data_IF_054353741573
#
_entry.id   IF_054353741573
#
_cell.length_a   1.000
_cell.length_b   1.000
_cell.length_c   1.000
_cell.angle_alpha   90.00
_cell.angle_beta   90.00
_cell.angle_gamma   90.00
#
_symmetry.space_group_name_H-M   'P 1'
#
loop_
_entity.id
_entity.type
_entity.pdbx_description
1 polymer ?
#
# COMPACT_ATOMS: atom_id res chain seq x y z
N UNK A 1 -73.23 -27.48 42.62
CA UNK A 1 -71.82 -27.15 42.22
C UNK A 1 -72.21 -26.38 40.83
N UNK A 2 -71.22 -25.38 41.01
CA UNK A 2 -70.75 -24.44 39.86
C UNK A 2 -69.73 -24.81 39.05
N UNK A 3 -69.89 -25.09 37.96
CA UNK A 3 -68.60 -25.23 36.73
C UNK A 3 -67.83 -23.86 36.68
N UNK A 4 -66.23 -24.59 36.76
CA UNK A 4 -65.39 -23.66 36.00
C UNK A 4 -65.04 -23.75 34.64
N UNK A 5 -65.13 -22.57 34.41
CA UNK A 5 -64.64 -21.93 32.98
C UNK A 5 -63.45 -21.10 32.42
N UNK A 6 -62.77 -22.05 32.03
CA UNK A 6 -61.43 -22.00 31.88
C UNK A 6 -61.31 -21.43 30.24
N UNK A 7 -60.64 -19.85 30.58
CA UNK A 7 -60.64 -18.88 29.83
C UNK A 7 -58.67 -18.78 29.26
N UNK A 8 -58.83 -19.72 27.81
CA UNK A 8 -57.56 -19.61 27.06
C UNK A 8 -57.39 -17.86 26.47
N UNK A 9 -56.09 -17.57 27.21
CA UNK A 9 -55.59 -16.40 26.62
C UNK A 9 -54.68 -16.67 25.55
N UNK A 10 -54.99 -16.30 24.55
CA UNK A 10 -54.16 -16.39 23.32
C UNK A 10 -53.29 -15.01 23.44
N UNK A 11 -51.71 -15.29 23.51
CA UNK A 11 -50.73 -14.49 23.17
C UNK A 11 -50.32 -14.13 22.25
N UNK A 12 -50.42 -13.18 21.17
CA UNK A 12 -49.77 -12.96 20.22
C UNK A 12 -48.41 -12.77 20.20
N UNK A 13 -47.47 -13.50 20.03
CA UNK A 13 -46.17 -12.96 19.66
C UNK A 13 -45.80 -12.14 18.64
N UNK A 14 -45.81 -10.87 18.70
CA UNK A 14 -45.06 -9.81 17.78
C UNK A 14 -44.11 -10.52 17.11
N UNK A 15 -43.67 -11.02 16.28
CA UNK A 15 -42.15 -11.07 16.00
C UNK A 15 -41.78 -9.55 15.13
N UNK A 16 -40.74 -8.98 15.66
CA UNK A 16 -40.09 -8.05 14.81
C UNK A 16 -39.09 -8.93 14.51
N UNK A 17 -39.16 -8.72 13.02
CA UNK A 17 -37.98 -9.13 11.99
C UNK A 17 -37.28 -7.87 11.91
N UNK A 18 -36.11 -7.76 12.77
CA UNK A 18 -34.87 -6.64 12.52
C UNK A 18 -34.25 -7.28 11.19
N UNK A 19 -35.04 -5.84 9.98
CA UNK A 19 -33.80 -6.30 9.13
C UNK A 19 -32.54 -5.61 9.03
N UNK A 20 -31.43 -6.58 9.34
CA UNK A 20 -30.15 -6.17 9.03
C UNK A 20 -30.49 -5.38 7.46
N UNK A 21 -30.16 -4.04 7.03
CA UNK A 21 -29.53 -3.80 6.26
C UNK A 21 -28.12 -4.20 6.50
N UNK A 22 -28.05 -4.94 5.58
CA UNK A 22 -26.76 -5.37 4.89
C UNK A 22 -25.58 -3.71 3.72
N UNK A 23 -25.13 -3.33 4.45
CA UNK A 23 -24.27 -2.28 3.85
C UNK A 23 -23.66 -3.11 1.98
N UNK A 24 -24.13 -2.63 1.11
CA UNK A 24 -23.93 -2.57 -0.03
C UNK A 24 -22.25 -2.70 -0.31
N UNK A 25 -21.93 -4.31 -0.81
CA UNK A 25 -20.83 -4.52 -1.28
C UNK A 25 -19.89 -3.60 -2.19
N UNK A 26 -18.83 -2.73 -1.39
CA UNK A 26 -18.48 -2.00 -2.60
C UNK A 26 -17.80 -2.05 -3.77
N UNK A 27 -18.47 -1.26 -5.23
CA UNK A 27 -17.74 -1.62 -6.46
C UNK A 27 -16.66 -2.51 -6.42
N UNK A 28 -16.60 -3.62 -7.22
CA UNK A 28 -15.47 -4.08 -7.35
C UNK A 28 -14.04 -2.96 -8.13
N UNK A 29 -12.75 -3.17 -7.07
CA UNK A 29 -12.02 -2.11 -7.69
C UNK A 29 -11.77 -2.57 -9.19
N UNK A 30 -10.97 -1.37 -10.10
CA UNK A 30 -10.37 -1.43 -11.48
C UNK A 30 -9.11 -2.40 -11.35
N UNK A 31 -8.94 -3.02 -12.99
CA UNK A 31 -7.71 -3.59 -12.98
C UNK A 31 -6.25 -2.97 -12.33
N UNK A 32 -6.15 -1.66 -12.62
CA UNK A 32 -5.09 -0.83 -12.44
C UNK A 32 -5.60 0.35 -11.02
N UNK A 33 -5.98 -0.15 -9.81
CA UNK A 33 -6.48 0.77 -9.18
C UNK A 33 -5.61 2.15 -8.89
N UNK A 34 -5.79 3.80 -8.69
CA UNK A 34 -4.65 4.81 -8.44
C UNK A 34 -5.00 5.08 -6.51
N UNK A 35 -3.81 5.14 -5.93
CA UNK A 35 -3.60 5.18 -4.89
C UNK A 35 -2.85 6.55 -4.30
N UNK A 36 -2.35 6.58 -2.98
CA UNK A 36 -1.61 8.01 -2.45
C UNK A 36 -0.70 7.61 -1.63
N UNK A 37 0.15 8.00 -1.58
CA UNK A 37 1.07 8.12 0.27
C UNK A 37 0.66 9.26 0.95
N UNK A 38 -0.42 8.59 2.48
CA UNK A 38 -0.43 9.70 2.98
C UNK A 38 0.59 10.52 3.99
N UNK A 39 2.06 9.88 3.87
CA UNK A 39 3.12 10.74 4.09
C UNK A 39 3.59 11.93 2.92
N UNK A 40 3.55 11.68 2.09
CA UNK A 40 3.90 12.08 0.83
C UNK A 40 2.70 13.75 0.79
N UNK A 41 1.25 13.36 1.05
CA UNK A 41 0.89 14.54 0.90
C UNK A 41 0.11 15.15 2.05
N UNK A 42 1.34 15.17 2.85
CA UNK A 42 1.67 15.56 3.95
C UNK A 42 0.65 15.23 5.10
N UNK A 43 -0.05 14.22 5.26
CA UNK A 43 -1.15 14.16 5.86
C UNK A 43 -0.67 12.77 6.94
N UNK A 44 0.72 12.28 7.15
CA UNK A 44 0.73 10.85 7.76
C UNK A 44 0.01 10.86 9.16
N UNK A 45 -0.71 9.51 8.80
CA UNK A 45 -1.67 8.67 9.81
C UNK A 45 -2.57 10.15 11.04
N UNK A 46 -3.36 10.62 9.21
CA UNK A 46 -4.31 11.44 9.71
C UNK A 46 -5.33 11.63 9.11
N UNK A 47 -7.08 11.19 9.46
CA UNK A 47 -8.10 11.08 8.91
C UNK A 47 -8.00 12.01 7.69
N UNK A 48 -7.71 13.05 7.93
CA UNK A 48 -7.59 14.31 6.69
C UNK A 48 -6.90 13.55 5.23
N UNK A 49 -6.27 12.74 5.30
CA UNK A 49 -5.77 12.16 4.24
C UNK A 49 -6.76 11.70 3.23
N UNK A 50 -7.64 10.88 3.37
CA UNK A 50 -8.89 10.08 2.99
C UNK A 50 -9.51 11.42 1.98
N UNK A 51 -10.15 12.86 2.75
CA UNK A 51 -10.73 13.51 2.49
C UNK A 51 -9.62 14.07 1.11
N UNK A 52 -8.18 14.40 1.59
CA UNK A 52 -7.93 14.60 0.36
C UNK A 52 -7.73 14.20 -0.90
N UNK A 53 -7.33 12.68 -0.80
CA UNK A 53 -6.95 10.96 -1.86
C UNK A 53 -8.52 11.45 -2.43
N UNK A 54 -9.33 11.48 -1.86
CA UNK A 54 -11.20 11.66 -2.43
C UNK A 54 -11.33 13.04 -3.12
N UNK A 55 -10.76 14.23 -2.88
CA UNK A 55 -10.24 15.64 -3.70
C UNK A 55 -10.03 15.45 -4.65
N UNK A 56 -8.74 14.90 -4.70
CA UNK A 56 -8.40 14.97 -5.84
C UNK A 56 -8.33 13.66 -6.97
N UNK A 57 -9.20 12.75 -6.72
CA UNK A 57 -9.83 11.48 -7.14
C UNK A 57 -9.05 10.11 -7.13
N UNK A 58 -8.53 10.18 -6.17
CA UNK A 58 -7.47 8.67 -6.55
C UNK A 58 -8.92 7.95 -5.72
N UNK A 59 -8.19 6.14 -5.79
CA UNK A 59 -8.84 5.40 -5.37
C UNK A 59 -8.76 4.44 -3.85
N UNK A 60 -7.75 5.22 -3.13
CA UNK A 60 -7.29 4.49 -1.86
C UNK A 60 -5.93 5.65 -1.49
N UNK A 61 -5.74 4.93 -0.06
CA UNK A 61 -4.36 5.58 0.35
C UNK A 61 -3.43 4.69 1.08
N UNK A 62 -2.01 5.07 0.59
CA UNK A 62 -1.12 3.84 1.82
C UNK A 62 -1.14 4.83 2.62
N UNK A 63 -1.53 3.93 3.90
CA UNK A 63 -1.00 4.28 5.37
C UNK A 63 0.30 3.85 5.65
N UNK A 64 0.97 5.33 6.50
CA UNK A 64 1.86 5.01 7.11
C UNK A 64 1.97 4.50 8.05
N UNK A 65 2.88 3.58 9.03
CA UNK A 65 3.04 3.43 9.99
C UNK A 65 3.56 4.40 11.40
N UNK A 66 4.05 5.56 11.08
CA UNK A 66 4.40 6.54 11.81
C UNK A 66 6.03 6.64 12.04
N UNK A 67 6.38 7.80 12.58
CA UNK A 67 7.66 7.88 12.85
C UNK A 67 8.25 6.59 13.24
N UNK A 68 9.64 6.06 12.97
CA UNK A 68 10.39 4.97 13.85
C UNK A 68 11.43 5.79 15.13
N UNK A 69 12.27 6.34 13.88
CA UNK A 69 13.14 7.04 14.90
C UNK A 69 14.17 5.70 15.67
N UNK A 70 14.57 6.17 17.02
CA UNK A 70 15.02 5.11 18.04
C UNK A 70 14.23 4.58 18.88
N UNK A 71 12.77 4.42 18.56
CA UNK A 71 11.43 3.82 19.11
C UNK A 71 12.07 2.44 19.06
N UNK A 72 11.19 1.64 19.93
CA UNK A 72 11.60 -0.17 19.96
C UNK A 72 10.32 -0.44 18.67
N UNK A 73 9.14 0.39 18.53
CA UNK A 73 8.28 0.28 17.26
C UNK A 73 8.22 1.78 16.50
N UNK A 74 7.23 1.34 15.77
CA UNK A 74 6.68 2.57 15.21
C UNK A 74 5.69 3.64 16.23
N UNK A 75 5.65 5.16 15.65
CA UNK A 75 4.92 6.01 16.40
C UNK A 75 3.26 5.52 16.12
N UNK A 76 2.64 4.25 16.51
CA UNK A 76 1.70 3.79 15.27
C UNK A 76 0.24 4.41 16.10
N UNK A 77 -0.37 5.53 15.64
CA UNK A 77 -1.57 5.32 15.68
C UNK A 77 -2.42 4.34 15.97
N UNK A 78 -2.19 3.51 14.80
CA UNK A 78 -3.88 2.56 14.46
C UNK A 78 -3.31 1.11 15.08
N UNK A 79 -2.25 1.14 16.38
CA UNK A 79 -2.20 0.58 17.74
C UNK A 79 -3.77 0.44 18.44
N UNK A 80 -3.97 1.49 18.28
CA UNK A 80 -5.64 1.78 19.22
C UNK A 80 -6.46 2.00 17.88
N UNK A 81 -7.20 0.73 18.68
CA UNK A 81 -8.57 0.24 17.87
C UNK A 81 -9.24 1.52 17.57
N UNK A 82 -9.93 2.75 18.71
CA UNK A 82 -10.90 3.55 18.28
C UNK A 82 -10.40 4.27 16.99
N UNK A 83 -8.99 4.08 17.00
CA UNK A 83 -8.09 5.06 15.96
C UNK A 83 -8.51 4.41 14.33
N UNK A 84 -8.11 3.32 14.35
CA UNK A 84 -8.51 2.31 13.38
C UNK A 84 -10.06 1.71 12.65
N UNK A 85 -10.30 2.24 13.93
CA UNK A 85 -11.79 1.85 13.52
C UNK A 85 -12.86 3.65 12.77
N UNK A 86 -11.70 4.69 13.01
CA UNK A 86 -12.07 5.63 12.93
C UNK A 86 -11.37 5.77 11.27
N UNK A 87 -10.49 5.30 11.25
CA UNK A 87 -9.90 5.02 9.69
C UNK A 87 -10.70 4.55 8.81
N UNK A 88 -11.11 3.36 9.34
CA UNK A 88 -11.85 2.39 8.15
C UNK A 88 -13.28 3.07 8.13
N UNK A 89 -13.68 3.26 8.78
CA UNK A 89 -14.95 4.54 8.49
C UNK A 89 -15.18 5.49 7.64
N UNK A 90 -14.21 6.52 7.99
CA UNK A 90 -13.59 7.55 6.96
C UNK A 90 -13.25 6.90 5.41
N UNK A 91 -12.99 5.93 5.41
CA UNK A 91 -12.17 5.45 4.11
C UNK A 91 -13.33 4.99 3.52
N UNK A 92 -14.50 3.89 4.31
CA UNK A 92 -15.92 3.54 3.50
C UNK A 92 -16.53 4.60 3.31
N UNK A 93 -16.90 5.63 4.29
CA UNK A 93 -17.44 7.07 3.96
C UNK A 93 -17.44 7.25 2.41
N UNK A 94 -15.93 7.56 2.20
CA UNK A 94 -15.61 8.51 0.83
C UNK A 94 -14.85 7.22 -0.23
N UNK A 95 -15.84 6.13 -0.09
CA UNK A 95 -15.82 5.27 -1.39
C UNK A 95 -14.22 4.97 -1.40
N UNK A 96 -13.03 4.71 -0.29
CA UNK A 96 -11.41 4.47 -0.75
C UNK A 96 -11.56 3.47 -0.17
N UNK A 97 -10.33 2.83 -0.51
CA UNK A 97 -9.35 1.95 0.15
C UNK A 97 -8.28 1.99 0.77
N UNK A 98 -7.61 1.41 1.83
CA UNK A 98 -6.22 1.17 2.19
C UNK A 98 -5.83 0.51 1.29
N UNK A 99 -4.70 1.21 0.48
CA UNK A 99 -4.31 0.02 -0.37
C UNK A 99 -3.23 -0.75 -0.25
N UNK A 100 -2.19 -0.19 1.14
CA UNK A 100 -1.10 -0.61 1.42
C UNK A 100 -0.88 -0.18 2.86
N UNK A 101 -0.06 -0.48 3.67
CA UNK A 101 0.45 -0.17 5.09
C UNK A 101 2.13 -0.04 5.05
N UNK A 102 2.64 1.00 5.44
CA UNK A 102 4.00 1.49 4.75
C UNK A 102 4.80 2.04 5.89
N UNK A 103 6.16 0.88 6.25
CA UNK A 103 7.11 1.17 6.99
C UNK A 103 7.99 2.45 6.50
N UNK A 104 7.77 3.50 6.00
CA UNK A 104 8.50 4.57 5.60
C UNK A 104 9.71 5.08 6.69
N UNK A 105 9.48 4.64 7.78
CA UNK A 105 10.81 4.79 8.47
C UNK A 105 11.92 4.03 8.09
N UNK A 106 11.99 3.03 7.59
CA UNK A 106 13.38 2.23 7.17
C UNK A 106 13.97 3.36 5.76
N UNK A 107 13.40 4.59 5.70
CA UNK A 107 14.28 5.37 4.98
C UNK A 107 15.41 6.03 5.26
N UNK A 108 14.99 6.39 6.79
CA UNK A 108 16.01 6.57 8.06
C UNK A 108 16.84 5.96 8.34
N UNK A 109 16.27 4.62 8.71
CA UNK A 109 16.79 3.51 9.39
C UNK A 109 17.34 2.08 8.64
N UNK A 110 18.27 1.40 8.62
CA UNK A 110 19.05 0.05 8.28
C UNK A 110 17.86 -0.97 8.93
N UNK A 111 17.38 -1.30 7.92
CA UNK A 111 16.73 -2.84 8.19
C UNK A 111 17.72 -4.00 8.34
N UNK A 112 18.82 -3.81 8.10
CA UNK A 112 20.20 -4.68 8.29
C UNK A 112 20.23 -5.00 9.76
N UNK A 113 20.70 -3.61 10.30
CA UNK A 113 21.31 -3.22 11.60
C UNK A 113 20.79 -2.94 12.74
N UNK A 114 19.33 -2.51 12.65
CA UNK A 114 18.66 -2.26 13.58
C UNK A 114 17.97 -3.56 14.42
N UNK A 115 18.23 -3.08 15.64
CA UNK A 115 17.61 -4.31 16.50
C UNK A 115 16.04 -4.35 16.74
N UNK A 116 15.91 -5.22 17.59
CA UNK A 116 13.89 -5.78 17.44
C UNK A 116 13.35 -5.54 16.00
N UNK A 117 13.79 -6.08 15.11
CA UNK A 117 13.37 -5.73 13.82
C UNK A 117 11.74 -6.94 13.66
N UNK A 118 11.98 -7.76 14.61
CA UNK A 118 10.75 -9.37 14.59
C UNK A 118 9.88 -8.22 14.99
N UNK A 119 9.69 -7.73 16.10
CA UNK A 119 8.72 -6.75 16.85
C UNK A 119 7.97 -5.73 15.71
N UNK A 120 8.89 -5.04 14.92
CA UNK A 120 8.71 -3.67 14.12
C UNK A 120 7.90 -4.71 12.83
N UNK A 121 8.11 -5.37 12.81
CA UNK A 121 7.52 -6.08 11.74
C UNK A 121 6.15 -6.86 11.72
N UNK A 122 5.71 -7.37 13.03
CA UNK A 122 4.99 -8.22 13.86
C UNK A 122 4.07 -6.91 13.85
N UNK A 123 4.38 -5.66 14.34
CA UNK A 123 3.38 -4.27 14.41
C UNK A 123 2.85 -4.29 12.92
N UNK A 124 3.77 -4.24 12.31
CA UNK A 124 3.08 -3.77 10.81
C UNK A 124 2.39 -4.82 10.20
N UNK A 125 2.70 -6.21 9.89
CA UNK A 125 1.71 -7.54 10.20
C UNK A 125 0.60 -7.27 10.54
N UNK A 126 0.46 -7.08 11.91
CA UNK A 126 -1.06 -6.76 13.07
C UNK A 126 -1.61 -5.77 12.59
N UNK A 127 -1.12 -4.51 11.97
CA UNK A 127 -1.70 -3.35 11.54
C UNK A 127 -2.49 -3.49 10.24
N UNK A 128 -1.59 -4.08 9.57
CA UNK A 128 -2.21 -4.20 7.81
C UNK A 128 -2.94 -5.26 7.91
N UNK A 129 -3.14 -6.18 8.53
CA UNK A 129 -4.58 -7.37 8.72
C UNK A 129 -5.84 -6.72 9.59
N UNK A 130 -5.38 -5.90 10.73
CA UNK A 130 -6.43 -4.83 11.33
C UNK A 130 -7.14 -3.69 10.15
N UNK A 131 -6.21 -3.20 9.47
CA UNK A 131 -7.06 -2.23 8.64
C UNK A 131 -7.13 -2.65 7.22
N UNK A 132 -7.69 -4.14 7.12
CA UNK A 132 -7.78 -4.76 5.92
C UNK A 132 -7.32 -4.67 4.84
N UNK A 133 -6.05 -4.13 4.59
CA UNK A 133 -4.87 -4.36 3.96
C UNK A 133 -4.68 -5.62 3.59
N UNK A 134 -3.46 -5.73 2.35
CA UNK A 134 -2.90 -7.34 1.91
C UNK A 134 -1.36 -7.05 1.63
N UNK A 135 -1.19 -5.26 1.56
CA UNK A 135 0.83 -5.61 0.92
C UNK A 135 1.47 -4.58 2.65
N UNK A 136 2.06 -4.57 2.44
CA UNK A 136 3.19 -3.59 3.77
C UNK A 136 4.30 -3.30 2.37
N UNK A 137 4.58 -2.11 2.76
CA UNK A 137 5.32 -1.46 1.83
C UNK A 137 6.71 -1.34 3.13
N UNK A 138 7.96 -1.80 2.11
CA UNK A 138 9.47 -1.80 3.66
C UNK A 138 10.44 -1.34 2.42
N UNK A 139 10.65 -0.18 2.61
CA UNK A 139 11.58 0.64 1.71
C UNK A 139 13.27 0.15 1.85
N UNK A 140 14.23 -0.16 1.61
CA UNK A 140 15.81 -1.21 1.43
C UNK A 140 16.76 -0.03 0.50
N UNK A 141 16.57 0.41 -0.21
CA UNK A 141 17.25 1.28 -1.29
C UNK A 141 17.77 2.27 -0.64
N UNK A 142 17.70 2.83 0.63
CA UNK A 142 18.01 4.06 1.59
C UNK A 142 19.50 3.69 2.22
N UNK A 143 18.81 3.19 3.33
CA UNK A 143 19.97 2.54 4.49
C UNK A 143 20.31 1.13 4.79
N UNK A 144 19.41 0.89 3.84
CA UNK A 144 19.88 -0.97 3.57
C UNK A 144 20.41 -1.08 2.18
N UNK A 145 20.62 -0.22 1.11
CA UNK A 145 20.89 -0.22 -0.03
C UNK A 145 21.90 -1.49 -0.71
N UNK A 146 21.22 -2.29 -1.09
CA UNK A 146 22.02 -3.73 -1.28
C UNK A 146 22.91 -3.41 -2.42
N UNK A 147 22.75 -2.66 -3.32
CA UNK A 147 23.67 -2.10 -4.65
C UNK A 147 24.77 -1.48 -4.15
N UNK A 148 24.76 -0.47 -3.27
CA UNK A 148 25.81 0.20 -2.34
C UNK A 148 26.78 -0.54 -1.62
N UNK A 149 25.77 -1.22 -0.38
CA UNK A 149 25.79 -1.79 0.47
C UNK A 149 26.21 -3.85 0.10
N UNK A 150 26.47 -4.06 -0.72
CA UNK A 150 26.21 -5.75 -0.72
C UNK A 150 26.40 -6.62 0.75
N UNK A 151 27.67 -6.30 0.94
CA UNK A 151 27.71 -6.56 2.61
C UNK A 151 26.57 -6.73 3.78
N UNK A 152 25.37 -6.60 3.45
CA UNK A 152 24.39 -6.18 4.22
C UNK A 152 23.50 -7.57 3.79
N UNK A 153 23.86 -7.55 2.71
CA UNK A 153 22.55 -8.52 2.16
C UNK A 153 22.73 -10.00 3.05
N UNK A 154 23.55 -10.16 3.67
CA UNK A 154 22.83 -11.70 4.30
C UNK A 154 22.35 -11.41 5.63
N UNK A 155 22.46 -10.06 6.44
CA UNK A 155 21.38 -9.80 7.47
C UNK A 155 19.91 -9.63 6.73
N UNK A 156 19.90 -8.53 6.06
CA UNK A 156 18.87 -8.38 5.31
C UNK A 156 18.03 -9.98 4.44
N UNK A 157 18.73 -10.57 3.89
CA UNK A 157 17.97 -12.01 4.04
C UNK A 157 17.56 -12.21 4.64
N UNK A 158 18.27 -12.70 5.63
CA UNK A 158 17.73 -13.62 6.77
C UNK A 158 16.66 -13.31 7.63
N UNK A 159 16.87 -11.66 8.09
CA UNK A 159 15.15 -11.04 8.30
C UNK A 159 14.24 -11.03 7.03
N UNK A 160 14.77 -11.05 6.02
CA UNK A 160 13.49 -11.11 4.78
C UNK A 160 12.56 -12.40 5.17
N UNK A 161 12.99 -13.36 5.23
CA UNK A 161 13.39 -15.35 5.07
C UNK A 161 12.18 -14.92 6.28
N UNK A 162 12.93 -14.63 7.67
CA UNK A 162 11.62 -14.80 8.85
C UNK A 162 10.24 -13.71 8.87
N UNK A 163 10.72 -12.77 8.25
CA UNK A 163 9.46 -11.83 7.96
C UNK A 163 8.65 -12.40 6.91
N UNK A 164 8.78 -13.14 5.70
CA UNK A 164 8.50 -13.80 4.84
C UNK A 164 7.59 -15.01 5.54
N UNK A 165 7.73 -14.89 7.00
CA UNK A 165 6.94 -16.39 7.01
C UNK A 165 6.29 -15.66 7.83
N UNK A 166 6.01 -14.60 8.79
CA UNK A 166 5.10 -14.04 9.48
C UNK A 166 4.27 -13.57 8.34
N UNK A 167 4.85 -12.92 7.72
CA UNK A 167 3.18 -12.33 6.21
C UNK A 167 2.28 -13.41 6.04
N UNK A 168 2.67 -14.69 5.57
CA UNK A 168 2.62 -15.64 5.21
C UNK A 168 1.43 -16.41 5.80
N UNK A 169 2.17 -16.90 7.11
CA UNK A 169 1.07 -16.74 7.96
C UNK A 169 -0.08 -15.81 8.28
N UNK A 170 0.05 -14.65 8.25
CA UNK A 170 -1.07 -13.69 8.35
C UNK A 170 -1.44 -13.49 6.89
N UNK A 171 -0.95 -14.19 5.85
CA UNK A 171 -1.72 -13.66 4.85
C UNK A 171 -1.95 -12.66 4.20
N UNK A 172 -0.93 -12.05 4.01
CA UNK A 172 0.05 -10.19 4.13
C UNK A 172 0.92 -10.84 2.67
N UNK A 173 1.25 -9.54 2.14
CA UNK A 173 2.94 -9.22 1.40
C UNK A 173 3.49 -8.76 1.48
N UNK A 174 4.80 -8.49 2.07
CA UNK A 174 5.82 -7.31 2.11
C UNK A 174 6.02 -7.17 1.14
N UNK A 175 6.34 -6.05 0.01
CA UNK A 175 6.94 -5.46 -0.88
C UNK A 175 7.70 -4.86 -0.92
N UNK A 176 9.19 -5.28 -1.04
CA UNK A 176 10.19 -4.37 -0.48
C UNK A 176 10.76 -3.50 -1.86
N UNK A 177 11.00 -2.62 -1.98
CA UNK A 177 11.74 -1.33 -2.56
C UNK A 177 13.08 -1.45 -2.48
N UNK A 178 13.32 -1.86 -3.54
CA UNK A 178 15.34 -2.07 -3.54
C UNK A 178 15.68 -1.04 -4.50
N UNK A 179 17.15 -0.70 -4.59
CA UNK A 179 17.99 0.41 -5.32
C UNK A 179 18.32 -0.90 -6.33
N UNK A 180 18.32 -2.55 -6.44
CA UNK A 180 18.96 -3.60 -7.55
C UNK A 180 18.30 -3.17 -8.65
N UNK A 181 18.79 -3.64 -9.77
CA UNK A 181 18.15 -4.08 -10.92
C UNK A 181 17.26 -4.86 -11.01
N UNK A 182 16.63 -4.72 -11.92
CA UNK A 182 15.36 -5.97 -11.89
C UNK A 182 15.93 -7.60 -11.67
N UNK A 183 17.15 -8.18 -12.26
CA UNK A 183 17.73 -8.98 -12.49
C UNK A 183 18.49 -9.11 -11.21
N UNK A 184 19.05 -8.51 -10.34
CA UNK A 184 19.76 -8.28 -9.15
C UNK A 184 18.21 -8.73 -8.18
N UNK A 185 17.43 -8.20 -8.03
CA UNK A 185 16.04 -7.71 -7.60
C UNK A 185 15.56 -9.31 -7.39
N UNK A 186 15.28 -10.06 -9.25
CA UNK A 186 14.44 -10.86 -9.10
C UNK A 186 15.57 -12.26 -8.77
N UNK A 187 16.67 -12.22 -8.88
CA UNK A 187 17.61 -12.94 -8.01
C UNK A 187 17.55 -13.15 -6.41
N UNK A 188 17.36 -12.10 -6.23
CA UNK A 188 17.44 -11.93 -4.14
C UNK A 188 16.15 -12.15 -4.17
N UNK A 189 14.70 -12.01 -4.39
CA UNK A 189 13.67 -12.89 -4.62
C UNK A 189 13.35 -14.57 -4.41
N UNK A 190 14.08 -14.52 -5.23
CA UNK A 190 14.40 -16.07 -5.53
C UNK A 190 15.28 -17.14 -4.47
N UNK A 191 15.96 -15.98 -4.10
CA UNK A 191 16.99 -16.39 -2.98
C UNK A 191 16.29 -16.63 -1.96
N UNK A 192 15.44 -15.38 -1.27
CA UNK A 192 14.55 -15.45 0.21
C UNK A 192 13.59 -16.90 -0.28
N UNK A 193 13.34 -16.94 -1.26
CA UNK A 193 12.08 -18.45 -1.61
C UNK A 193 10.70 -18.09 -1.19
N UNK A 194 10.30 -16.82 -0.23
CA UNK A 194 9.22 -16.87 0.05
C UNK A 194 8.10 -15.88 -1.07
N UNK A 195 7.02 -16.39 -0.90
CA UNK A 195 6.00 -15.80 -2.02
C UNK A 195 5.41 -14.67 -1.36
N UNK A 196 5.50 -14.56 0.38
CA UNK A 196 5.18 -13.80 0.26
C UNK A 196 5.97 -12.07 0.83
N UNK A 197 7.19 -12.44 0.05
CA UNK A 197 7.69 -11.25 -0.12
C UNK A 197 8.30 -10.72 -1.83
N UNK A 198 7.93 -9.84 -2.11
CA UNK A 198 7.48 -9.31 -3.37
C UNK A 198 8.22 -8.13 -3.18
N UNK A 199 8.47 -7.85 -5.13
CA UNK A 199 8.87 -6.28 -5.39
C UNK A 199 7.87 -5.20 -4.93
N UNK A 200 8.00 -4.49 -4.24
CA UNK A 200 7.55 -3.04 -4.35
C UNK A 200 7.99 -2.40 -5.67
N UNK A 201 7.67 -2.18 -6.76
CA UNK A 201 8.34 -1.09 -7.68
C UNK A 201 8.31 -0.31 -8.00
N UNK A 202 8.77 0.58 -7.77
CA UNK A 202 9.24 1.84 -7.80
C UNK A 202 9.67 2.48 -9.96
N UNK A 203 8.77 3.39 -10.13
CA UNK A 203 9.42 3.70 -11.62
C UNK A 203 10.90 4.59 -11.46
N UNK A 204 10.79 5.55 -10.34
CA UNK A 204 12.10 6.65 -10.28
C UNK A 204 13.28 5.71 -10.16
N UNK A 205 13.10 4.78 -9.51
CA UNK A 205 14.35 3.77 -9.33
C UNK A 205 15.22 2.93 -10.48
N UNK A 206 14.23 2.47 -11.57
CA UNK A 206 14.19 2.56 -13.10
C UNK A 206 15.14 3.69 -13.75
N UNK A 207 14.45 4.58 -13.50
CA UNK A 207 14.83 5.80 -14.41
C UNK A 207 15.77 6.78 -14.08
N UNK A 208 16.22 6.91 -12.79
CA UNK A 208 17.28 7.33 -11.74
C UNK A 208 18.57 7.09 -12.31
N UNK A 209 18.79 5.47 -12.59
CA UNK A 209 19.84 4.37 -12.64
C UNK A 209 19.85 4.48 -14.39
N UNK A 210 19.01 5.31 -14.94
CA UNK A 210 19.12 4.82 -16.69
C UNK A 210 18.99 3.99 -16.76
N UNK A 211 17.89 2.99 -16.76
CA UNK A 211 17.58 1.53 -16.79
C UNK A 211 16.09 1.69 -17.45
N UNK A 212 16.01 0.50 -18.69
CA UNK A 212 14.75 0.42 -19.57
C UNK A 212 13.58 0.25 -18.52
N UNK A 213 12.58 1.00 -17.82
CA UNK A 213 11.56 1.03 -17.52
C UNK A 213 10.92 -0.59 -18.07
N UNK A 214 11.09 -0.84 -19.04
CA UNK A 214 9.46 -1.95 -20.16
C UNK A 214 10.68 -2.96 -19.72
N UNK A 215 11.94 -3.22 -19.48
CA UNK A 215 13.01 -4.10 -19.39
C UNK A 215 12.73 -4.69 -17.89
N UNK A 216 13.07 -3.54 -17.15
CA UNK A 216 12.90 -3.86 -15.69
C UNK A 216 11.40 -4.30 -15.07
N UNK A 217 10.53 -4.02 -15.66
CA UNK A 217 8.95 -4.40 -15.22
C UNK A 217 8.63 -6.19 -16.53
N UNK A 218 9.70 -6.12 -17.59
CA UNK A 218 9.50 -7.44 -18.06
C UNK A 218 9.94 -8.74 -17.43
N UNK A 219 11.46 -7.91 -16.64
CA UNK A 219 11.95 -8.98 -16.32
C UNK A 219 11.62 -9.58 -14.67
N UNK A 220 11.47 -8.72 -13.68
CA UNK A 220 10.35 -9.23 -12.72
C UNK A 220 8.98 -10.11 -13.21
N UNK A 221 8.58 -9.66 -14.07
CA UNK A 221 7.31 -10.37 -14.23
C UNK A 221 5.97 -10.01 -13.29
N UNK A 222 5.19 -10.55 -13.62
CA UNK A 222 3.61 -10.16 -12.96
C UNK A 222 3.91 -10.71 -11.48
N UNK A 223 4.22 -12.18 -11.43
CA UNK A 223 4.45 -13.20 -10.17
C UNK A 223 5.63 -12.02 -9.03
N UNK A 224 6.05 -11.33 -9.38
CA UNK A 224 7.36 -10.81 -8.47
C UNK A 224 7.07 -9.58 -7.70
N UNK A 225 6.20 -8.53 -8.53
CA UNK A 225 5.83 -7.31 -8.31
C UNK A 225 4.24 -7.22 -7.43
N UNK A 226 4.21 -6.94 -6.71
CA UNK A 226 3.16 -6.91 -5.66
C UNK A 226 2.33 -5.40 -5.62
N UNK A 227 2.99 -4.49 -6.06
CA UNK A 227 2.40 -3.00 -6.14
C UNK A 227 3.12 -1.78 -6.62
N UNK A 228 2.88 -0.98 -7.33
CA UNK A 228 3.42 -0.31 -7.60
C UNK A 228 3.45 1.40 -7.60
N UNK A 229 4.68 2.01 -6.86
CA UNK A 229 5.34 3.01 -6.83
C UNK A 229 4.87 4.08 -8.34
N UNK A 230 3.87 4.53 -9.02
CA UNK A 230 3.92 5.01 -10.04
C UNK A 230 4.08 6.31 -10.22
N UNK A 231 5.45 6.73 -9.65
CA UNK A 231 6.31 8.13 -10.18
C UNK A 231 7.16 8.32 -10.10
N UNK A 232 8.17 9.39 -10.96
CA UNK A 232 9.38 9.84 -11.09
C UNK A 232 9.43 10.88 -9.70
N UNK A 233 11.08 11.26 -10.04
CA UNK A 233 11.47 12.00 -8.86
C UNK A 233 10.38 13.40 -9.12
N UNK A 234 10.46 14.05 -7.96
CA UNK A 234 10.38 15.68 -8.09
C UNK A 234 10.41 16.57 -8.90
N UNK A 235 10.13 16.91 -10.19
CA UNK A 235 10.60 18.03 -11.09
C UNK A 235 9.43 18.33 -11.70
N UNK A 236 8.97 17.41 -12.53
CA UNK A 236 7.34 17.77 -13.39
C UNK A 236 5.95 16.83 -12.94
N UNK A 237 5.05 17.24 -13.28
CA UNK A 237 4.45 16.12 -13.29
C UNK A 237 4.26 15.29 -14.16
N UNK A 238 3.58 13.28 -13.90
CA UNK A 238 3.89 12.59 -14.77
C UNK A 238 3.55 13.12 -16.45
N UNK A 239 2.45 13.83 -16.86
CA UNK A 239 1.73 14.10 -17.83
C UNK A 239 2.80 14.59 -18.67
N UNK A 240 3.71 15.46 -18.07
CA UNK A 240 5.35 16.36 -18.58
C UNK A 240 6.35 15.75 -18.45
N UNK A 241 6.55 14.54 -17.83
CA UNK A 241 7.72 13.64 -17.06
C UNK A 241 8.13 13.19 -18.97
N UNK A 242 8.85 13.60 -19.62
CA UNK A 242 9.37 13.02 -21.12
C UNK A 242 10.66 11.23 -20.32
N UNK A 243 10.76 11.01 -19.74
CA UNK A 243 11.17 9.99 -19.02
C UNK A 243 10.13 8.66 -19.29
N UNK A 244 9.01 9.18 -19.03
CA UNK A 244 7.88 8.01 -18.90
C UNK A 244 6.48 8.38 -19.66
N UNK A 245 6.71 6.98 -20.89
CA UNK A 245 5.78 6.91 -21.77
C UNK A 245 4.85 6.23 -21.28
N UNK A 246 3.23 6.63 -19.77
CA UNK A 246 2.54 6.00 -19.40
C UNK A 246 1.58 4.75 -20.35
N UNK A 247 1.45 5.32 -21.70
CA UNK A 247 0.54 3.90 -22.48
C UNK A 247 1.35 3.54 -22.68
N UNK A 248 2.68 3.32 -23.15
CA UNK A 248 3.67 2.32 -22.96
C UNK A 248 3.82 1.03 -22.20
N UNK A 249 3.89 1.84 -21.01
CA UNK A 249 4.19 1.05 -19.19
C UNK A 249 2.63 0.48 -19.46
N UNK A 250 1.51 1.33 -19.57
CA UNK A 250 0.38 0.01 -19.55
C UNK A 250 0.52 -0.71 -20.30
N UNK A 251 0.86 -1.10 -21.48
CA UNK A 251 0.71 -1.63 -22.19
C UNK A 251 1.61 -3.10 -21.96
N UNK A 252 2.82 -2.56 -21.35
CA UNK A 252 3.50 -3.33 -20.89
C UNK A 252 3.30 -4.16 -19.64
N UNK A 253 2.60 -3.78 -18.53
CA UNK A 253 1.76 -4.24 -17.65
C UNK A 253 0.87 -5.42 -18.24
N UNK A 254 0.01 -4.62 -19.18
CA UNK A 254 -1.22 -5.21 -19.54
C UNK A 254 -0.65 -6.52 -20.30
N UNK A 255 0.31 -6.59 -21.35
CA UNK A 255 0.57 -8.05 -21.70
C UNK A 255 1.43 -8.61 -20.68
N UNK A 256 2.04 -8.37 -19.14
CA UNK A 256 2.03 -9.30 -18.43
C UNK A 256 1.13 -10.08 -17.28
N UNK A 257 0.03 -9.39 -17.79
CA UNK A 257 -1.42 -9.44 -17.06
C UNK A 257 -1.17 -9.03 -15.50
N UNK A 258 -0.44 -8.37 -15.05
CA UNK A 258 0.09 -7.55 -14.07
C UNK A 258 -1.33 -7.16 -13.94
N UNK A 259 -1.81 -7.06 -12.43
CA UNK A 259 -3.25 -5.93 -12.29
C UNK A 259 -2.88 -5.26 -10.48
N UNK A 260 -3.01 -4.62 -10.16
CA UNK A 260 -2.55 -4.17 -8.92
C UNK A 260 -2.49 -2.60 -8.92
N UNK A 261 -2.05 -2.12 -7.59
CA UNK A 261 -2.43 -0.84 -6.81
C UNK A 261 -0.93 0.37 -7.89
N UNK A 262 -1.21 1.86 -8.22
CA UNK A 262 -0.80 2.18 -8.71
C UNK A 262 -0.34 3.56 -7.88
N UNK A 263 0.28 3.92 -6.57
CA UNK A 263 0.47 4.28 -6.10
C UNK A 263 1.50 5.67 -6.06
N UNK A 264 0.60 6.93 -6.08
CA UNK A 264 1.79 8.06 -6.63
C UNK A 264 2.62 8.49 -5.46
N UNK A 265 4.02 8.96 -5.35
CA UNK A 265 4.19 9.00 -4.39
C UNK A 265 4.94 10.41 -4.83
N UNK A 266 5.57 10.82 -5.98
CA UNK A 266 6.34 12.19 -6.43
C UNK A 266 5.83 12.73 -7.04
N UNK A 267 6.65 13.13 -7.95
CA UNK A 267 6.58 13.70 -9.64
C UNK A 267 5.51 15.04 -9.65
N UNK A 268 5.92 15.75 -8.28
CA UNK A 268 5.64 17.13 -7.70
C UNK A 268 6.42 18.09 -9.19
N UNK A 269 5.84 19.01 -9.05
CA UNK A 269 6.18 20.46 -9.82
C UNK A 269 7.43 20.70 -8.76
N UNK A 270 8.31 21.11 -8.89
CA UNK A 270 9.65 21.05 -8.51
C UNK A 270 9.48 23.03 -8.13
N UNK A 271 8.99 23.62 -9.08
CA UNK A 271 8.30 25.12 -8.87
C UNK A 271 7.14 25.55 -8.27
N UNK A 272 6.45 24.76 -7.38
CA UNK A 272 5.57 24.58 -6.81
C UNK A 272 5.25 23.30 -6.19
N UNK A 273 6.42 23.12 -4.81
CA UNK A 273 6.41 21.34 -4.60
C UNK A 273 5.12 21.52 -3.63
N UNK A 274 5.32 22.80 -2.71
CA UNK A 274 4.09 22.69 -1.76
C UNK A 274 2.49 22.51 -1.94
N UNK A 275 1.92 22.74 -3.06
CA UNK A 275 1.19 22.64 -3.59
C UNK A 275 0.27 21.29 -4.18
N UNK A 276 0.33 20.51 -2.74
CA UNK A 276 -0.15 19.29 -2.43
C UNK A 276 -1.01 18.90 -3.46
N UNK A 277 -1.94 19.41 -3.12
CA UNK A 277 -3.53 19.40 -4.10
C UNK A 277 -3.41 19.26 -5.67
N UNK A 278 -2.70 20.09 -5.96
CA UNK A 278 -2.68 20.01 -7.29
C UNK A 278 -1.82 19.27 -7.81
N UNK A 279 -0.27 18.85 -7.27
CA UNK A 279 0.05 18.21 -7.45
C UNK A 279 -0.25 17.10 -7.67
N UNK A 280 -0.57 16.34 -6.66
CA UNK A 280 -1.44 15.00 -6.72
C UNK A 280 -2.11 14.83 -7.08
N UNK A 281 -3.35 15.78 -7.48
CA UNK A 281 -3.98 15.66 -8.63
C UNK A 281 -3.97 15.74 -9.78
N UNK A 282 -3.56 16.62 -10.08
CA UNK A 282 -2.57 16.50 -11.57
C UNK A 282 -2.02 14.80 -12.09
N UNK A 283 -1.11 13.82 -11.14
CA UNK A 283 -0.45 12.49 -11.78
C UNK A 283 -2.15 11.77 -11.40
N UNK A 284 -2.49 11.88 -10.10
CA UNK A 284 -3.96 10.87 -10.32
C UNK A 284 -4.37 10.90 -11.54
N UNK A 285 -4.82 12.46 -11.97
CA UNK A 285 -5.67 12.12 -12.99
C UNK A 285 -4.91 11.72 -14.03
N UNK A 286 -3.72 12.06 -14.35
CA UNK A 286 -2.97 11.15 -15.49
C UNK A 286 -3.43 9.69 -15.95
N UNK A 287 -2.88 9.02 -14.43
CA UNK A 287 -2.68 7.74 -14.12
C UNK A 287 -3.99 7.16 -14.48
N UNK A 288 -5.03 7.62 -13.83
CA UNK A 288 -6.74 7.26 -14.14
C UNK A 288 -7.05 7.49 -15.39
N UNK A 289 -6.44 8.56 -16.32
CA UNK A 289 -6.97 8.36 -17.76
C UNK A 289 -6.41 7.62 -18.47
N UNK A 290 -4.63 7.10 -18.61
CA UNK A 290 -4.45 6.47 -19.17
C UNK A 290 -4.95 5.35 -18.42
N UNK A 291 -5.09 4.67 -17.31
CA UNK A 291 -5.02 3.19 -17.18
C UNK A 291 -6.63 2.77 -16.61
N UNK A 292 -7.38 3.63 -16.34
CA UNK A 292 -8.81 3.73 -16.55
C UNK A 292 -10.01 4.03 -17.36
N UNK A 293 -9.33 4.18 -19.04
CA UNK A 293 -10.46 4.70 -19.53
C UNK A 293 -11.68 3.99 -19.11
N UNK A 294 -12.76 4.97 -19.74
CA UNK A 294 -14.29 5.12 -18.94
C UNK A 294 -14.53 3.86 -20.27
#
# INVERSE_FOLDING_TARGET
MPTCSRRRLFATAAGCAALTLRAAEPPPLPAFPVGVCDWMILKRQKLGAFKLASEIGADGVEVDMGGLGDRPTFDNKLADRVVRDQFLAEADSLGLRICSIAMSGFYAQSFAERDGIERVVQDAIDTTVAMGAKTIFLPLGVRSDLAAHPELRPAVMGRLRDAGRWAADAGVTIGIETALDAAGEAAFLDEIGSPAIRSYFNFANALQNDRDLHAELRTLGRDRICQIHASNQDGVWLEKDPAIDLPDVKETLTNLGWQGWLVVERSRDATDARNVRGNFGANVRTLKRVFQPG
#
